data_IF_021620868185
#
_entry.id   IF_021620868185
#
_cell.length_a   1.000
_cell.length_b   1.000
_cell.length_c   1.000
_cell.angle_alpha   90.00
_cell.angle_beta   90.00
_cell.angle_gamma   90.00
#
_symmetry.space_group_name_H-M   'P 1'
#
loop_
_entity.id
_entity.type
_entity.pdbx_description
1 polymer ?
#
# COMPACT_ATOMS: atom_id res chain seq x y z
N UNK A 1 36.13 26.35 39.28
CA UNK A 1 36.47 24.84 38.46
C UNK A 1 35.18 25.47 37.25
N UNK A 2 35.63 25.30 36.05
CA UNK A 2 35.00 25.76 34.85
C UNK A 2 34.82 23.56 34.76
N UNK A 3 33.16 23.26 34.55
CA UNK A 3 32.69 22.09 33.50
C UNK A 3 32.04 22.56 32.32
N UNK A 4 31.76 22.62 31.40
CA UNK A 4 31.12 23.09 30.32
C UNK A 4 29.89 21.78 30.27
N UNK A 5 28.71 22.42 30.11
CA UNK A 5 27.92 21.24 29.67
C UNK A 5 27.42 21.47 27.58
N UNK A 6 28.62 20.73 26.81
CA UNK A 6 28.22 20.67 25.31
C UNK A 6 26.82 20.43 24.65
N UNK A 7 26.53 21.35 23.84
CA UNK A 7 25.13 21.43 22.87
C UNK A 7 24.73 19.65 22.95
N UNK A 8 23.76 20.13 22.79
CA UNK A 8 22.39 19.04 21.62
C UNK A 8 22.33 19.95 20.40
N UNK A 9 22.83 18.54 19.59
CA UNK A 9 22.62 18.99 18.26
C UNK A 9 21.10 19.29 18.05
N UNK A 10 20.74 19.76 18.13
CA UNK A 10 19.18 19.75 17.35
C UNK A 10 19.48 18.88 15.79
N UNK A 11 19.83 17.55 16.12
CA UNK A 11 19.84 17.27 14.66
C UNK A 11 18.78 17.56 13.58
N UNK A 12 18.90 18.01 12.21
CA UNK A 12 17.72 18.03 11.76
C UNK A 12 17.48 16.81 11.34
N UNK A 13 16.31 16.72 11.48
CA UNK A 13 15.35 15.28 10.63
C UNK A 13 15.25 15.75 9.38
N UNK A 14 15.98 16.14 8.43
CA UNK A 14 16.27 15.74 6.97
C UNK A 14 15.52 13.77 6.80
N UNK A 15 14.23 14.15 6.05
CA UNK A 15 13.34 13.52 5.92
C UNK A 15 13.88 12.00 4.56
N UNK A 16 14.66 11.44 5.60
CA UNK A 16 15.46 10.43 5.20
C UNK A 16 14.34 9.49 5.28
N UNK A 17 14.00 8.87 4.02
CA UNK A 17 12.57 7.72 3.95
C UNK A 17 12.34 7.27 4.63
N UNK A 18 11.97 6.94 5.52
CA UNK A 18 11.95 5.92 6.74
C UNK A 18 11.82 4.70 5.75
N UNK A 19 12.55 3.50 6.13
CA UNK A 19 12.44 2.81 5.16
C UNK A 19 10.91 2.09 5.55
N UNK A 20 10.39 1.35 4.72
CA UNK A 20 9.05 1.15 4.80
C UNK A 20 8.90 -0.83 5.22
N UNK A 21 8.23 -0.60 6.25
CA UNK A 21 8.84 -1.99 7.37
C UNK A 21 6.98 -2.60 6.77
N UNK A 22 7.32 -4.11 7.04
CA UNK A 22 6.06 -5.14 6.90
C UNK A 22 5.08 -4.79 7.97
N UNK A 23 3.59 -4.17 7.46
CA UNK A 23 2.80 -3.09 7.83
C UNK A 23 2.69 -2.58 8.09
N UNK A 24 3.35 -1.33 7.73
CA UNK A 24 3.23 -0.21 7.37
C UNK A 24 2.46 -0.12 6.45
N UNK A 25 1.09 1.81 6.18
CA UNK A 25 0.89 1.94 5.29
C UNK A 25 1.35 3.13 4.38
N UNK A 26 0.77 3.24 3.38
CA UNK A 26 1.51 4.27 2.17
C UNK A 26 0.24 4.78 1.72
N UNK A 27 0.69 5.78 0.54
CA UNK A 27 0.24 6.26 -0.73
C UNK A 27 1.40 6.59 -1.56
N UNK A 28 1.21 6.44 -2.99
CA UNK A 28 1.93 6.60 -3.53
C UNK A 28 1.75 7.76 -4.14
N UNK A 29 2.61 9.02 -4.43
CA UNK A 29 2.71 10.59 -4.81
C UNK A 29 3.32 11.03 -5.72
N UNK A 30 2.97 12.07 -6.49
CA UNK A 30 4.08 12.39 -7.69
C UNK A 30 3.28 12.03 -8.79
N UNK A 31 4.24 12.24 -10.07
CA UNK A 31 3.43 11.94 -11.31
C UNK A 31 4.01 10.50 -11.76
N UNK A 32 3.62 9.61 -13.20
CA UNK A 32 4.14 8.60 -12.93
C UNK A 32 5.94 8.40 -13.83
N UNK A 33 6.12 9.44 -14.04
CA UNK A 33 7.58 9.81 -14.04
C UNK A 33 8.49 9.97 -12.94
N UNK A 34 8.15 10.45 -11.66
CA UNK A 34 8.52 10.59 -10.41
C UNK A 34 7.49 9.82 -9.71
N UNK A 35 7.10 9.15 -9.11
CA UNK A 35 6.43 8.53 -7.87
C UNK A 35 7.17 8.30 -6.44
N UNK A 36 6.46 9.38 -5.60
CA UNK A 36 7.47 8.46 -4.21
C UNK A 36 6.07 8.26 -3.69
N UNK A 37 6.96 7.41 -2.71
CA UNK A 37 6.01 6.59 -1.81
C UNK A 37 6.02 7.69 0.05
N UNK A 38 4.48 7.81 0.14
CA UNK A 38 4.64 8.51 2.13
C UNK A 38 4.09 7.68 2.65
N UNK A 39 4.46 7.36 3.90
CA UNK A 39 3.41 6.80 4.96
C UNK A 39 2.38 7.47 5.37
N UNK A 40 0.82 6.56 5.37
CA UNK A 40 -0.03 6.81 5.60
C UNK A 40 -0.74 6.05 7.15
N UNK A 41 -1.63 6.12 7.70
CA UNK A 41 -1.95 5.91 8.73
C UNK A 41 -3.42 4.62 8.23
N UNK A 42 -3.13 3.15 8.19
CA UNK A 42 -3.93 2.27 8.07
C UNK A 42 -5.14 2.53 8.17
N UNK A 43 -6.08 1.80 7.00
CA UNK A 43 -7.35 2.37 6.80
C UNK A 43 -8.02 3.84 7.04
N UNK A 44 -6.66 4.54 6.70
CA UNK A 44 -7.52 6.42 6.60
C UNK A 44 -7.44 6.42 5.08
N UNK A 45 -8.13 7.40 4.75
CA UNK A 45 -8.32 8.10 3.42
C UNK A 45 -7.21 8.11 2.81
N UNK A 46 -6.05 8.77 3.29
CA UNK A 46 -4.89 8.50 3.00
C UNK A 46 -4.20 7.10 2.35
N UNK A 47 -5.05 6.07 3.02
CA UNK A 47 -3.67 4.81 3.09
C UNK A 47 -4.24 3.74 1.85
N UNK A 48 -3.13 4.07 0.49
CA UNK A 48 -3.99 2.95 -0.41
C UNK A 48 -3.39 1.76 -0.47
N UNK A 49 -2.17 1.19 0.02
CA UNK A 49 -1.15 0.10 -0.20
C UNK A 49 -0.82 0.34 1.93
N UNK A 50 -0.58 -1.15 1.51
CA UNK A 50 -0.33 -1.85 3.20
C UNK A 50 1.06 -2.86 2.22
N UNK A 51 2.36 -2.48 3.13
CA UNK A 51 3.53 -2.64 2.98
C UNK A 51 3.31 -4.49 3.25
N UNK A 52 3.92 -5.69 2.46
CA UNK A 52 3.80 -6.77 3.00
C UNK A 52 5.26 -7.48 3.42
N UNK A 53 6.28 -6.83 2.23
CA UNK A 53 7.60 -7.45 2.30
C UNK A 53 8.22 -5.97 1.86
N UNK A 54 9.67 -5.74 1.94
CA UNK A 54 10.84 -4.76 1.99
C UNK A 54 12.15 -5.55 1.11
N UNK A 55 12.35 -5.84 0.00
CA UNK A 55 13.51 -6.74 -0.37
C UNK A 55 14.21 -5.81 -1.29
N UNK A 56 15.33 -6.38 -2.04
CA UNK A 56 16.23 -5.91 -2.29
C UNK A 56 15.88 -5.31 -3.95
N UNK A 57 15.22 -6.94 -4.90
CA UNK A 57 14.58 -6.84 -5.67
C UNK A 57 13.26 -7.37 -6.47
N UNK A 58 12.75 -6.62 -7.20
CA UNK A 58 10.88 -6.95 -7.23
C UNK A 58 10.94 -7.85 -7.55
N UNK A 59 11.70 -8.57 -8.48
CA UNK A 59 11.61 -10.51 -8.47
C UNK A 59 12.06 -11.52 -7.33
N UNK A 60 11.96 -10.72 -5.78
CA UNK A 60 11.97 -11.43 -4.97
C UNK A 60 10.66 -10.97 -3.97
N UNK A 61 9.53 -9.92 -4.72
CA UNK A 61 8.33 -9.96 -3.75
C UNK A 61 7.37 -11.10 -4.02
N UNK A 62 6.37 -11.37 -3.64
CA UNK A 62 5.30 -12.84 -4.10
C UNK A 62 4.81 -12.13 -5.01
N UNK A 63 4.63 -13.10 -6.29
CA UNK A 63 3.85 -12.82 -7.25
C UNK A 63 2.22 -12.25 -7.53
N UNK A 64 1.75 -12.78 -6.17
CA UNK A 64 0.59 -11.97 -5.86
C UNK A 64 0.26 -10.69 -5.24
N UNK A 65 1.73 -10.20 -5.37
CA UNK A 65 1.33 -8.23 -4.28
C UNK A 65 0.71 -7.79 -5.76
N UNK A 66 -0.12 -6.86 -5.04
CA UNK A 66 -1.21 -5.93 -6.09
C UNK A 66 -0.24 -4.55 -6.60
N UNK A 67 1.14 -4.24 -6.05
CA UNK A 67 2.45 -3.15 -6.78
C UNK A 67 3.64 -3.41 -5.88
N UNK A 68 4.69 -2.61 -6.59
CA UNK A 68 5.82 -2.65 -6.18
C UNK A 68 6.56 -1.50 -6.04
N UNK A 69 6.89 -0.91 -5.34
CA UNK A 69 8.04 0.43 -5.23
C UNK A 69 8.92 0.45 -5.06
N UNK A 70 10.18 0.44 -6.07
CA UNK A 70 11.60 0.11 -6.19
C UNK A 70 11.92 2.21 -5.71
N UNK A 71 12.50 1.95 -3.95
CA UNK A 71 13.16 3.13 -4.09
C UNK A 71 15.06 2.87 -4.32
N UNK A 72 15.48 3.99 -4.72
CA UNK A 72 16.76 4.22 -4.91
C UNK A 72 17.59 5.42 -4.38
N UNK A 73 18.69 4.77 -2.92
CA UNK A 73 19.15 5.68 -2.26
C UNK A 73 20.36 6.23 -2.59
N UNK A 74 20.26 7.45 -3.42
CA UNK A 74 21.38 8.26 -3.98
C UNK A 74 22.78 8.55 -3.31
N UNK A 75 22.98 7.92 -2.20
CA UNK A 75 23.93 8.31 -0.82
C UNK A 75 24.13 6.86 -0.26
N UNK A 76 23.37 5.55 -0.70
CA UNK A 76 24.27 4.60 -0.47
C UNK A 76 24.25 3.17 -1.27
N UNK A 77 23.97 3.72 -2.71
CA UNK A 77 24.03 2.59 -3.95
C UNK A 77 22.96 1.67 -3.95
N UNK A 78 22.22 1.84 -2.57
CA UNK A 78 21.35 0.60 -2.39
C UNK A 78 19.90 0.89 -2.62
N UNK A 79 19.46 -0.05 -3.43
CA UNK A 79 18.15 -0.31 -3.85
C UNK A 79 17.71 -0.94 -3.14
N UNK A 80 15.97 -0.37 -2.53
CA UNK A 80 15.43 -1.77 -2.32
C UNK A 80 14.06 -1.52 -2.95
N UNK A 81 13.15 -2.84 -3.05
CA UNK A 81 11.29 -2.49 -3.33
C UNK A 81 11.17 -3.01 -2.65
N UNK A 82 9.86 -2.18 -2.31
CA UNK A 82 8.48 -2.44 -1.35
C UNK A 82 7.74 -3.23 -2.13
N UNK A 83 7.10 -4.29 -1.49
CA UNK A 83 6.31 -4.74 -1.87
C UNK A 83 4.93 -4.96 -1.41
N UNK A 84 3.80 -4.34 -2.31
CA UNK A 84 2.41 -3.51 -1.36
C UNK A 84 1.19 -4.28 -2.07
N UNK A 85 0.27 -4.41 -0.65
CA UNK A 85 -0.78 -4.91 -1.23
C UNK A 85 -1.79 -4.02 -0.93
N UNK A 86 -3.23 -3.99 -2.12
CA UNK A 86 -3.99 -2.75 -1.76
C UNK A 86 -4.42 -3.03 0.10
N UNK A 87 -4.36 -1.90 0.56
CA UNK A 87 -4.77 -2.01 1.93
C UNK A 87 -6.42 -1.91 2.35
N UNK A 88 -6.81 -3.24 1.93
CA UNK A 88 -8.33 -3.34 2.33
C UNK A 88 -8.80 -3.35 3.40
N UNK A 89 -9.89 -2.78 3.71
CA UNK A 89 -10.43 -2.65 5.17
C UNK A 89 -12.25 -3.10 4.81
N UNK A 90 -12.83 -4.31 5.54
CA UNK A 90 -13.51 -4.94 5.52
C UNK A 90 -14.71 -3.57 5.74
N UNK A 91 -15.81 -3.28 5.19
CA UNK A 91 -16.35 -2.37 4.96
C UNK A 91 -16.88 -0.95 4.59
N UNK A 92 -15.08 -0.30 3.55
CA UNK A 92 -14.86 0.33 3.03
C UNK A 92 -14.62 0.22 1.86
N UNK A 93 -14.45 1.39 0.97
CA UNK A 93 -14.68 1.40 -0.61
C UNK A 93 -13.30 1.86 -0.90
N UNK A 94 -12.62 0.66 -2.09
CA UNK A 94 -11.50 1.71 -3.33
C UNK A 94 -12.28 1.62 -4.69
N UNK A 95 -12.01 2.78 -4.90
CA UNK A 95 -12.02 2.84 -6.49
C UNK A 95 -10.67 2.32 -7.09
N UNK A 96 -11.27 1.11 -7.93
CA UNK A 96 -10.04 0.96 -8.43
C UNK A 96 -10.06 0.88 -10.48
N UNK A 97 -9.28 1.49 -11.14
CA UNK A 97 -9.32 1.92 -12.05
C UNK A 97 -9.15 0.23 -13.21
N UNK A 98 -10.12 -0.25 -14.01
CA UNK A 98 -10.08 -1.52 -14.36
C UNK A 98 -8.83 -1.48 -15.50
N UNK A 99 -8.40 -0.27 -15.75
CA UNK A 99 -7.12 -0.55 -16.78
C UNK A 99 -5.80 -0.11 -15.84
N UNK A 100 -5.52 -0.59 -14.68
CA UNK A 100 -4.62 0.14 -14.02
C UNK A 100 -3.84 1.31 -14.36
N UNK A 101 -4.01 2.11 -15.01
CA UNK A 101 -3.82 3.83 -15.21
C UNK A 101 -3.33 4.14 -13.97
N UNK A 102 -4.10 4.37 -13.17
CA UNK A 102 -3.99 5.21 -11.80
C UNK A 102 -4.14 4.20 -10.80
N UNK A 103 -3.66 4.39 -9.54
CA UNK A 103 -2.91 3.54 -8.32
C UNK A 103 -4.39 3.10 -7.64
N UNK A 104 -5.33 2.72 -7.04
CA UNK A 104 -6.16 2.51 -6.02
C UNK A 104 -6.54 3.47 -5.19
N UNK A 105 -7.80 3.99 -4.91
CA UNK A 105 -8.08 5.01 -4.26
C UNK A 105 -9.00 4.96 -3.36
N UNK A 106 -8.84 5.16 -1.70
CA UNK A 106 -10.21 4.89 -0.74
C UNK A 106 -10.69 5.95 -1.18
N UNK A 107 -12.14 6.14 -1.04
CA UNK A 107 -13.26 6.25 -1.25
C UNK A 107 -14.44 6.39 -0.33
N UNK A 108 -15.07 7.48 -0.14
CA UNK A 108 -16.19 7.24 0.32
C UNK A 108 -17.61 6.21 -0.58
N UNK A 109 -17.66 5.30 0.46
CA UNK A 109 -18.97 4.14 -0.89
C UNK A 109 -20.13 4.73 -1.21
N UNK A 110 -20.55 5.83 -0.83
CA UNK A 110 -21.08 6.56 -1.43
C UNK A 110 -21.21 7.91 -2.24
N UNK A 111 -20.07 8.28 -2.89
CA UNK A 111 -19.28 9.13 -3.22
C UNK A 111 -19.75 8.92 -4.78
N UNK A 112 -20.71 9.43 -5.23
CA UNK A 112 -21.14 9.44 -6.47
C UNK A 112 -20.07 10.24 -7.73
N UNK A 113 -19.44 11.06 -7.70
CA UNK A 113 -18.34 11.55 -8.39
C UNK A 113 -17.02 10.34 -8.51
N UNK A 114 -16.95 9.41 -7.95
CA UNK A 114 -15.90 8.28 -8.03
C UNK A 114 -16.59 7.06 -9.07
N UNK A 115 -15.64 6.37 -9.76
CA UNK A 115 -16.42 5.41 -10.45
C UNK A 115 -15.89 4.33 -9.77
N UNK A 116 -15.79 3.09 -10.48
CA UNK A 116 -15.49 1.91 -10.44
C UNK A 116 -15.16 1.60 -8.26
N UNK A 117 -16.37 1.79 -7.92
CA UNK A 117 -16.31 1.93 -6.22
C UNK A 117 -16.49 0.19 -5.89
N UNK A 118 -15.52 0.13 -5.13
CA UNK A 118 -15.45 -1.90 -4.60
C UNK A 118 -15.28 -1.69 -3.46
N UNK A 119 -16.19 -2.19 -2.41
CA UNK A 119 -16.72 -2.41 -1.15
C UNK A 119 -15.68 -3.92 -0.37
N UNK A 120 -14.87 -3.75 0.09
CA UNK A 120 -14.33 -5.18 1.05
C UNK A 120 -15.57 -5.69 1.83
N UNK A 121 -15.75 -6.76 1.35
CA UNK A 121 -16.70 -7.71 2.34
C UNK A 121 -16.69 -8.50 3.28
N UNK A 122 -15.65 -8.76 2.90
CA UNK A 122 -14.80 -10.14 3.80
C UNK A 122 -13.31 -10.69 3.12
N UNK A 123 -12.81 -10.98 4.28
CA UNK A 123 -11.71 -11.88 3.66
C UNK A 123 -11.44 -12.79 4.47
N UNK A 124 -11.51 -14.01 3.21
CA UNK A 124 -11.12 -15.44 3.24
C UNK A 124 -9.77 -15.84 3.84
N UNK A 125 -9.47 -16.67 4.54
CA UNK A 125 -8.15 -17.16 4.74
C UNK A 125 -7.99 -18.41 4.83
N UNK A 126 -6.95 -19.17 4.15
CA UNK A 126 -6.83 -20.56 3.42
C UNK A 126 -7.59 -20.87 1.84
N UNK A 127 -7.87 -19.38 1.19
CA UNK A 127 -8.74 -19.49 -0.08
C UNK A 127 -8.00 -18.51 -0.77
N UNK A 128 -7.36 -18.67 -2.05
CA UNK A 128 -7.29 -17.88 -3.24
C UNK A 128 -8.54 -18.69 -3.98
N UNK A 129 -9.56 -17.85 -3.96
CA UNK A 129 -10.79 -18.51 -4.67
C UNK A 129 -12.15 -17.02 -4.83
N UNK A 130 -12.08 -16.56 -5.87
CA UNK A 130 -13.06 -15.21 -6.22
C UNK A 130 -14.40 -15.75 -5.78
N UNK A 131 -14.73 -16.88 -6.76
CA UNK A 131 -15.83 -17.82 -6.35
C UNK A 131 -16.62 -18.04 -5.17
N UNK A 132 -15.52 -18.11 -4.20
CA UNK A 132 -16.36 -18.03 -2.71
C UNK A 132 -16.37 -17.30 -2.09
N UNK A 133 -16.75 -15.91 -2.48
CA UNK A 133 -17.60 -14.87 -2.36
C UNK A 133 -18.70 -14.79 -3.15
N UNK A 134 -19.65 -14.52 -2.05
CA UNK A 134 -21.08 -13.87 -1.87
C UNK A 134 -21.70 -13.68 -3.15
N UNK A 135 -20.86 -12.63 -3.90
CA UNK A 135 -21.15 -11.80 -5.18
C UNK A 135 -20.45 -12.51 -6.33
N UNK A 136 -19.30 -13.28 -6.08
CA UNK A 136 -18.42 -13.73 -7.16
C UNK A 136 -17.49 -13.35 -7.30
N UNK A 137 -17.15 -11.90 -6.84
CA UNK A 137 -15.84 -10.87 -7.25
C UNK A 137 -15.13 -10.99 -5.40
N UNK A 138 -14.18 -10.65 -6.20
CA UNK A 138 -13.01 -11.00 -5.19
C UNK A 138 -11.95 -10.73 -5.73
N UNK A 139 -10.38 -10.34 -5.24
CA UNK A 139 -9.12 -10.23 -5.22
C UNK A 139 -8.44 -11.56 -4.94
N UNK A 140 -8.07 -12.93 -5.34
CA UNK A 140 -7.06 -14.09 -4.54
C UNK A 140 -6.10 -13.60 -5.04
N UNK A 141 -5.24 -14.32 -3.71
CA UNK A 141 -3.74 -14.14 -3.62
C UNK A 141 -3.13 -15.09 -3.27
N UNK A 142 -3.23 -15.93 -4.29
CA UNK A 142 -2.75 -17.21 -4.53
C UNK A 142 -1.69 -17.71 -3.85
N UNK A 143 -0.13 -17.07 -3.99
CA UNK A 143 0.90 -17.31 -3.03
C UNK A 143 0.48 -17.59 -1.27
N UNK A 144 -0.10 -16.67 -1.17
CA UNK A 144 -0.59 -16.01 -0.11
C UNK A 144 -1.65 -16.63 0.93
N UNK A 145 -2.44 -17.72 0.09
CA UNK A 145 -3.85 -18.49 0.05
C UNK A 145 -4.67 -17.51 1.02
N UNK A 146 -5.11 -16.62 0.38
CA UNK A 146 -6.21 -15.35 0.86
C UNK A 146 -7.22 -14.90 -0.16
N UNK A 147 -8.46 -14.57 -0.20
CA UNK A 147 -8.96 -13.58 -0.90
C UNK A 147 -9.62 -12.69 -0.52
N UNK A 148 -9.52 -11.24 -0.88
CA UNK A 148 -10.44 -9.99 -0.59
C UNK A 148 -11.95 -10.15 -1.24
N UNK A 149 -12.89 -10.71 -0.39
CA UNK A 149 -14.23 -10.44 -1.15
C UNK A 149 -14.67 -8.84 -1.47
N UNK A 150 -15.21 -8.64 -2.81
CA UNK A 150 -15.87 -7.45 -2.91
C UNK A 150 -17.43 -7.64 -3.79
N UNK A 151 -18.24 -6.18 -3.37
CA UNK A 151 -19.13 -5.38 -4.27
C UNK A 151 -18.82 -4.87 -4.89
N UNK A 152 -18.91 -4.59 -6.04
CA UNK A 152 -19.12 -3.07 -6.61
C UNK A 152 -20.24 -2.41 -6.11
N UNK A 153 -20.21 -0.87 -6.49
CA UNK A 153 -21.04 0.22 -5.51
C UNK A 153 -21.14 0.97 -6.93
N UNK A 154 -22.23 1.03 -7.13
CA UNK A 154 -22.74 2.40 -7.93
C UNK A 154 -22.89 3.59 -7.50
#
# INVERSE_FOLDING_TARGET
>A
MVVAVTGGLTGCSSAAAAAFQAGDCLKVVGTPDKPDAVKAECGSPDSTFKVIATVADSDQCPTDVDSYYATHSTFSDTSSTVCMDIDWVVGQCMSIDPDNGRDPMRVDCADSGQPHKQRATEILRGVANADQCRSGTGYPYDQRQFTVCVDDVD
#
